data_IF_797815199645
#
_entry.id   IF_797815199645
#
_cell.length_a   1.000
_cell.length_b   1.000
_cell.length_c   1.000
_cell.angle_alpha   90.00
_cell.angle_beta   90.00
_cell.angle_gamma   90.00
#
_symmetry.space_group_name_H-M   'P 1'
#
loop_
_entity.id
_entity.type
_entity.pdbx_description
1 polymer ?
#
# COMPACT_ATOMS: atom_id res chain seq x y z
N UNK A 1 25.20 -10.99 -1.78
CA UNK A 1 24.54 -10.37 -1.16
C UNK A 1 25.06 -8.88 -0.53
N UNK A 2 24.67 -7.49 -1.52
CA UNK A 2 25.40 -6.19 -0.72
C UNK A 2 25.19 -6.25 0.39
N UNK A 3 26.00 -5.72 1.75
CA UNK A 3 26.37 -5.56 2.86
C UNK A 3 25.17 -4.51 3.07
N UNK A 4 24.76 -3.64 2.17
CA UNK A 4 23.37 -2.76 2.76
C UNK A 4 22.21 -2.80 2.61
N UNK A 5 22.03 -4.58 2.59
CA UNK A 5 20.35 -4.81 2.18
C UNK A 5 19.62 -4.75 3.60
N UNK A 6 20.66 -5.52 4.94
CA UNK A 6 20.16 -5.45 5.82
C UNK A 6 19.97 -4.44 7.01
N UNK A 7 21.05 -3.53 6.78
CA UNK A 7 21.31 -1.87 7.13
C UNK A 7 20.13 -1.07 7.19
N UNK A 8 19.67 -1.17 5.44
CA UNK A 8 18.32 -0.12 5.24
C UNK A 8 17.07 -1.25 5.70
N UNK A 9 17.11 -2.11 6.19
CA UNK A 9 15.54 -2.78 7.16
C UNK A 9 15.48 -2.21 8.24
N UNK A 10 16.50 -1.85 8.92
CA UNK A 10 16.17 -0.82 10.58
C UNK A 10 15.75 0.21 10.61
N UNK A 11 15.81 0.74 8.91
CA UNK A 11 15.42 2.38 9.17
C UNK A 11 14.04 2.97 9.68
N UNK A 12 13.94 3.15 10.10
CA UNK A 12 12.89 4.19 11.16
C UNK A 12 11.27 4.54 9.86
N UNK A 13 11.94 4.70 9.00
CA UNK A 13 10.62 4.46 7.40
C UNK A 13 10.42 3.26 7.27
N UNK A 14 10.71 2.49 7.87
CA UNK A 14 10.04 0.69 7.08
C UNK A 14 9.37 0.06 8.32
N UNK A 15 9.10 0.93 9.85
CA UNK A 15 8.21 0.27 10.57
C UNK A 15 7.14 0.34 10.71
N UNK A 16 6.51 1.94 9.22
CA UNK A 16 4.80 1.93 9.03
C UNK A 16 5.12 1.02 7.75
N UNK A 17 3.78 1.17 7.69
CA UNK A 17 2.90 0.14 5.94
C UNK A 17 3.10 1.33 5.29
N UNK A 18 4.14 1.96 4.60
CA UNK A 18 4.22 2.94 3.71
C UNK A 18 5.16 2.48 2.52
N UNK A 19 4.64 2.77 1.50
CA UNK A 19 5.43 2.18 0.26
C UNK A 19 6.16 1.10 0.05
N UNK A 20 5.80 -0.41 -0.22
CA UNK A 20 6.22 -0.95 -1.67
C UNK A 20 4.62 -1.23 -2.86
N UNK A 21 5.16 -0.74 -4.16
CA UNK A 21 3.91 -0.81 -5.18
C UNK A 21 3.11 -2.09 -4.46
N UNK A 22 1.67 -0.84 -4.74
CA UNK A 22 0.57 -1.45 -4.02
C UNK A 22 0.05 -2.80 -5.04
N UNK A 23 0.61 -2.92 -6.23
CA UNK A 23 0.07 -4.11 -7.14
C UNK A 23 0.94 -5.27 -6.74
N UNK A 24 1.95 -5.49 -5.75
CA UNK A 24 2.82 -6.12 -4.90
C UNK A 24 1.29 -6.77 -4.22
N UNK A 25 0.71 -6.56 -3.72
CA UNK A 25 -0.23 -7.00 -2.59
C UNK A 25 -1.68 -7.62 -3.70
N UNK A 26 -1.76 -7.34 -4.82
CA UNK A 26 -2.58 -7.72 -5.86
C UNK A 26 -2.33 -8.91 -6.65
N UNK A 27 -0.84 -9.12 -6.77
CA UNK A 27 -0.34 -9.82 -7.62
C UNK A 27 0.24 -11.40 -7.41
N UNK A 28 0.82 -12.24 -8.11
CA UNK A 28 1.27 -13.15 -8.12
C UNK A 28 2.57 -13.01 -8.54
N UNK A 29 3.77 -13.46 -7.83
CA UNK A 29 5.01 -13.34 -7.88
C UNK A 29 5.64 -13.68 -9.01
N UNK A 30 5.20 -14.64 -9.72
CA UNK A 30 5.63 -15.76 -10.43
C UNK A 30 4.91 -15.73 -12.14
N UNK A 31 4.63 -14.46 -12.17
CA UNK A 31 3.54 -13.65 -13.22
C UNK A 31 2.74 -14.44 -13.83
N UNK A 32 1.64 -15.01 -13.10
CA UNK A 32 0.61 -16.11 -13.58
C UNK A 32 -0.68 -14.96 -13.79
N UNK A 33 -0.98 -15.88 -15.01
CA UNK A 33 -2.27 -14.96 -15.79
C UNK A 33 -2.73 -14.58 -14.46
N UNK A 34 -3.66 -13.43 -14.64
CA UNK A 34 -4.67 -12.62 -13.64
C UNK A 34 -5.52 -13.21 -13.14
N UNK A 35 -6.78 -14.21 -14.25
CA UNK A 35 -7.55 -15.00 -13.68
C UNK A 35 -7.54 -16.26 -13.13
N UNK A 36 -5.66 -16.72 -13.18
CA UNK A 36 -5.22 -17.96 -12.61
C UNK A 36 -5.03 -17.27 -11.30
N UNK A 37 -4.29 -16.59 -10.90
CA UNK A 37 -4.44 -15.92 -9.70
C UNK A 37 -5.04 -15.73 -8.58
N UNK A 38 -6.61 -15.12 -9.70
CA UNK A 38 -7.98 -14.54 -8.95
C UNK A 38 -8.58 -15.74 -8.46
N UNK A 39 -8.50 -16.98 -9.39
CA UNK A 39 -9.30 -18.21 -8.96
C UNK A 39 -8.40 -18.81 -7.22
N UNK A 40 -7.05 -18.49 -7.56
CA UNK A 40 -6.42 -19.17 -6.70
C UNK A 40 -6.94 -18.29 -5.08
N UNK A 41 -7.02 -17.13 -5.20
CA UNK A 41 -7.22 -16.09 -3.82
C UNK A 41 -8.78 -16.41 -3.71
N UNK A 42 -9.44 -16.93 -4.47
CA UNK A 42 -11.36 -17.12 -4.25
C UNK A 42 -11.43 -18.50 -3.22
N UNK A 43 -10.34 -19.25 -4.01
CA UNK A 43 -10.45 -20.70 -3.71
C UNK A 43 -10.15 -20.51 -1.80
N UNK A 44 -8.78 -20.11 -1.75
CA UNK A 44 -8.52 -20.04 -0.37
C UNK A 44 -9.32 -18.63 0.50
N UNK A 45 -10.01 -17.70 -0.19
CA UNK A 45 -11.10 -17.60 0.68
C UNK A 45 -12.23 -18.13 1.22
N UNK A 46 -12.73 -19.00 0.30
CA UNK A 46 -14.30 -20.18 0.30
C UNK A 46 -13.45 -21.10 1.48
N UNK A 47 -11.90 -21.46 1.26
CA UNK A 47 -11.82 -22.54 2.27
C UNK A 47 -11.75 -22.13 3.44
N UNK A 48 -11.37 -20.80 3.47
CA UNK A 48 -10.95 -19.97 5.02
C UNK A 48 -12.59 -20.13 5.29
N UNK A 49 -13.31 -19.47 5.13
CA UNK A 49 -14.79 -19.62 5.62
C UNK A 49 -15.44 -20.77 5.96
N UNK A 50 -15.01 -21.60 5.13
CA UNK A 50 -15.75 -22.98 5.44
C UNK A 50 -14.92 -23.93 6.74
N UNK A 51 -13.20 -23.73 6.56
CA UNK A 51 -12.54 -23.98 7.61
C UNK A 51 -13.09 -23.34 9.20
N UNK A 52 -13.34 -21.87 8.90
CA UNK A 52 -13.50 -21.22 10.54
C UNK A 52 -15.15 -21.35 11.11
N UNK A 53 -16.40 -21.76 10.08
CA UNK A 53 -17.23 -22.81 10.21
C UNK A 53 -17.37 -23.64 10.70
N UNK A 54 -16.16 -25.11 10.25
CA UNK A 54 -16.44 -26.13 10.24
C UNK A 54 -15.52 -26.30 11.96
N UNK A 55 -14.37 -25.22 12.23
CA UNK A 55 -14.23 -25.03 13.84
C UNK A 55 -15.33 -24.48 14.25
N UNK A 56 -15.63 -24.03 14.41
CA UNK A 56 -16.80 -23.45 15.08
C UNK A 56 -17.86 -24.30 15.76
N UNK A 57 -18.29 -25.01 14.68
CA UNK A 57 -19.26 -26.35 14.55
C UNK A 57 -18.95 -27.24 14.69
N UNK A 58 -17.88 -27.66 14.91
CA UNK A 58 -16.70 -28.79 16.03
C UNK A 58 -17.15 -28.32 17.42
N UNK A 59 -16.64 -27.38 17.66
CA UNK A 59 -16.74 -27.23 19.34
C UNK A 59 -18.19 -26.86 19.96
N UNK A 60 -18.92 -26.42 19.00
CA UNK A 60 -20.40 -26.56 19.66
C UNK A 60 -21.18 -28.24 19.54
N UNK A 61 -20.62 -29.06 19.02
CA UNK A 61 -20.68 -30.50 19.47
C UNK A 61 -19.63 -30.80 20.38
N UNK A 62 -18.87 -30.72 20.70
CA UNK A 62 -17.67 -31.02 21.71
C UNK A 62 -17.94 -30.77 23.08
N UNK A 63 -18.21 -31.57 23.77
CA UNK A 63 -17.80 -31.40 25.31
C UNK A 63 -17.23 -30.39 26.37
N UNK A 64 -16.69 -29.91 25.67
CA UNK A 64 -15.24 -28.69 26.32
C UNK A 64 -15.90 -27.87 27.21
N UNK A 65 -15.70 -27.54 28.19
CA UNK A 65 -15.64 -26.75 29.27
C UNK A 65 -15.76 -25.10 28.83
N UNK A 66 -14.71 -24.70 27.97
CA UNK A 66 -14.54 -23.98 27.72
C UNK A 66 -15.43 -23.13 26.06
N UNK A 67 -15.89 -21.68 26.31
CA UNK A 67 -16.38 -21.74 24.69
C UNK A 67 -15.68 -21.36 23.76
N UNK A 68 -15.74 -21.56 22.39
CA UNK A 68 -14.97 -21.69 21.38
C UNK A 68 -13.98 -20.45 21.39
N UNK A 69 -14.53 -19.28 21.37
CA UNK A 69 -13.55 -18.05 21.09
C UNK A 69 -12.93 -17.54 22.20
N UNK A 70 -12.78 -18.45 23.06
CA UNK A 70 -11.69 -18.46 24.39
C UNK A 70 -10.02 -18.97 23.53
N UNK A 71 -10.05 -19.24 22.88
CA UNK A 71 -8.63 -20.30 22.09
C UNK A 71 -8.34 -19.04 21.00
N UNK A 72 -6.65 -19.09 21.31
CA UNK A 72 -6.15 -18.93 20.31
C UNK A 72 -5.87 -19.11 19.13
N UNK A 73 -6.54 -20.50 18.75
CA UNK A 73 -6.90 -21.34 17.42
C UNK A 73 -7.59 -20.38 16.74
N UNK A 74 -8.92 -20.29 17.14
CA UNK A 74 -10.28 -19.61 17.08
C UNK A 74 -9.90 -17.91 16.59
N UNK A 75 -9.03 -17.18 17.58
CA UNK A 75 -8.40 -15.89 16.96
C UNK A 75 -7.85 -15.57 15.97
N UNK A 76 -7.34 -16.66 15.89
CA UNK A 76 -6.38 -16.88 14.76
C UNK A 76 -7.03 -17.14 13.73
N UNK A 77 -7.81 -17.70 13.43
CA UNK A 77 -8.60 -18.56 12.26
C UNK A 77 -9.91 -17.12 11.93
N UNK A 78 -10.29 -16.61 13.01
CA UNK A 78 -10.89 -15.11 12.67
C UNK A 78 -10.17 -14.43 11.88
N UNK A 79 -8.87 -13.66 12.02
CA UNK A 79 -8.04 -12.84 11.75
C UNK A 79 -7.16 -13.13 10.42
N UNK A 80 -7.58 -15.21 10.07
CA UNK A 80 -7.17 -15.95 8.87
C UNK A 80 -7.70 -15.64 7.79
N UNK A 81 -9.25 -16.05 8.23
CA UNK A 81 -10.23 -15.47 7.50
C UNK A 81 -10.60 -14.26 7.11
N UNK A 82 -10.24 -13.71 7.41
CA UNK A 82 -10.62 -12.26 7.37
C UNK A 82 -9.53 -11.59 6.33
N UNK A 83 -8.30 -12.21 6.68
CA UNK A 83 -7.10 -11.80 5.54
C UNK A 83 -7.25 -12.78 4.02
N UNK A 84 -7.59 -13.95 4.64
CA UNK A 84 -7.85 -14.55 2.68
C UNK A 84 -8.81 -13.70 2.22
N UNK A 85 -10.00 -13.52 2.68
CA UNK A 85 -11.45 -12.77 2.68
C UNK A 85 -10.85 -11.09 1.83
N UNK A 86 -10.18 -10.73 2.53
CA UNK A 86 -9.72 -9.54 1.84
C UNK A 86 -8.55 -9.47 0.73
N UNK A 87 -7.93 -10.51 0.67
CA UNK A 87 -6.89 -10.81 -0.58
C UNK A 87 -7.92 -11.40 -1.45
N UNK A 88 -8.66 -11.72 -1.35
CA UNK A 88 -10.19 -12.26 -2.59
C UNK A 88 -10.53 -11.26 -3.09
N UNK A 89 -10.68 -10.38 -2.05
CA UNK A 89 -11.42 -8.74 -2.67
C UNK A 89 -10.17 -8.03 -3.31
N UNK A 90 -9.15 -7.86 -3.15
CA UNK A 90 -7.84 -7.01 -3.19
C UNK A 90 -7.91 -7.60 -4.77
N UNK A 91 -8.24 -9.17 -4.96
CA UNK A 91 -7.51 -9.28 -6.17
C UNK A 91 -8.92 -9.34 -7.62
N UNK A 92 -9.76 -9.24 -6.96
CA UNK A 92 -11.21 -8.97 -7.76
C UNK A 92 -11.19 -7.70 -8.25
N UNK A 93 -11.21 -7.36 -7.73
CA UNK A 93 -10.96 -5.69 -7.60
C UNK A 93 -9.77 -5.25 -8.64
N UNK A 94 -8.70 -5.72 -8.69
CA UNK A 94 -7.46 -5.46 -9.72
C UNK A 94 -7.64 -6.05 -10.87
N UNK A 95 -8.45 -7.04 -10.69
CA UNK A 95 -8.84 -7.68 -11.64
C UNK A 95 -9.79 -7.23 -12.70
N UNK A 96 -10.92 -6.72 -12.51
CA UNK A 96 -11.97 -5.70 -12.83
C UNK A 96 -11.48 -4.79 -13.32
N UNK A 97 -10.50 -3.90 -12.71
CA UNK A 97 -10.50 -2.76 -13.42
C UNK A 97 -8.74 -2.61 -14.52
N UNK A 98 -8.23 -3.89 -14.27
CA UNK A 98 -7.40 -3.92 -15.31
C UNK A 98 -7.96 -4.43 -16.55
N UNK A 99 -9.32 -5.37 -16.51
CA UNK A 99 -10.10 -5.57 -17.67
C UNK A 99 -10.25 -4.27 -18.08
N UNK A 100 -11.44 -3.58 -17.53
CA UNK A 100 -11.72 -2.51 -17.49
C UNK A 100 -10.91 -1.22 -18.31
N UNK A 101 -9.72 -1.20 -17.83
CA UNK A 101 -8.63 -0.11 -18.30
C UNK A 101 -8.23 -0.95 -19.54
N UNK A 102 -8.33 -2.25 -19.86
CA UNK A 102 -7.49 -3.08 -21.39
C UNK A 102 -8.37 -2.29 -22.28
N UNK A 103 -10.08 -2.74 -21.93
CA UNK A 103 -11.07 -2.57 -22.93
C UNK A 103 -11.46 -0.66 -23.44
N UNK A 104 -10.87 0.08 -22.58
CA UNK A 104 -10.75 1.55 -22.18
C UNK A 104 -10.40 2.18 -23.39
N UNK A 105 -8.63 1.46 -23.05
CA UNK A 105 -7.52 2.39 -23.45
C UNK A 105 -6.42 1.17 -24.48
N UNK A 106 -6.28 0.80 -24.79
CA UNK A 106 -6.08 -1.29 -25.79
C UNK A 106 -4.43 -0.29 -25.53
N UNK A 107 -4.36 0.62 -26.34
CA UNK A 107 -3.19 1.12 -26.58
C UNK A 107 -2.23 1.56 -25.70
N UNK A 108 -2.51 1.90 -24.84
CA UNK A 108 -1.96 2.57 -23.05
C UNK A 108 -1.43 0.97 -22.12
N UNK A 109 -0.39 0.74 -21.87
CA UNK A 109 -0.10 -0.14 -21.38
C UNK A 109 -0.43 0.61 -19.96
N UNK A 110 -0.82 -0.16 -19.08
CA UNK A 110 -1.60 0.21 -17.56
C UNK A 110 -0.20 0.55 -16.78
N UNK A 111 -0.34 1.80 -16.38
CA UNK A 111 1.09 2.12 -15.77
C UNK A 111 1.01 1.73 -14.27
N UNK A 112 1.93 0.75 -13.92
CA UNK A 112 2.37 0.01 -12.50
C UNK A 112 1.86 1.34 -11.35
N UNK A 113 1.60 2.51 -11.42
CA UNK A 113 1.46 3.07 -10.16
C UNK A 113 -0.03 3.52 -10.27
N UNK A 114 -0.90 3.32 -11.31
CA UNK A 114 -1.67 3.81 -11.50
C UNK A 114 -3.19 2.99 -11.00
N UNK A 115 -3.05 2.17 -10.29
CA UNK A 115 -4.20 1.36 -9.21
C UNK A 115 -4.98 1.91 -8.01
N UNK A 116 -3.99 3.11 -7.75
CA UNK A 116 -4.69 3.93 -6.46
C UNK A 116 -5.39 5.26 -7.09
N UNK A 117 -4.37 5.50 -7.69
CA UNK A 117 -4.71 7.06 -8.08
C UNK A 117 -6.00 6.92 -8.74
N UNK A 118 -6.14 6.38 -9.46
CA UNK A 118 -7.72 6.37 -10.36
C UNK A 118 -8.64 5.74 -9.76
N UNK A 119 -8.76 4.66 -9.31
CA UNK A 119 -9.82 4.52 -7.82
C UNK A 119 -10.21 5.42 -6.68
N UNK A 120 -8.84 6.08 -6.51
CA UNK A 120 -9.40 7.39 -5.42
C UNK A 120 -9.91 8.58 -6.81
N UNK A 121 -9.41 8.68 -7.49
CA UNK A 121 -9.85 10.14 -8.45
C UNK A 121 -10.97 10.28 -9.14
N UNK A 122 -11.35 8.96 -9.14
CA UNK A 122 -13.36 8.99 -9.54
C UNK A 122 -13.94 9.39 -8.14
N UNK A 123 -13.50 8.61 -7.11
CA UNK A 123 -14.08 8.62 -5.97
C UNK A 123 -14.38 9.91 -5.49
N UNK A 124 -13.21 10.90 -5.31
CA UNK A 124 -12.66 12.43 -4.87
C UNK A 124 -13.51 13.26 -5.80
N UNK A 125 -13.53 13.12 -7.35
CA UNK A 125 -14.28 13.95 -8.24
C UNK A 125 -15.86 13.55 -8.63
N UNK A 126 -16.28 12.33 -8.03
CA UNK A 126 -17.81 12.31 -7.73
C UNK A 126 -18.08 12.72 -6.11
N UNK A 127 -17.37 12.91 -5.49
CA UNK A 127 -17.94 13.60 -4.26
C UNK A 127 -17.58 15.38 -4.11
N UNK A 128 -16.47 15.58 -4.53
CA UNK A 128 -16.14 17.11 -5.16
C UNK A 128 -17.53 17.53 -6.38
N UNK A 129 -17.93 18.68 -5.96
CA UNK A 129 -18.33 19.46 -7.07
C UNK A 129 -16.99 20.10 -7.72
N UNK A 130 -15.74 19.53 -8.52
CA UNK A 130 -15.10 19.82 -8.92
C UNK A 130 -15.52 21.08 -10.62
N UNK A 131 -14.83 22.22 -10.36
CA UNK A 131 -14.89 22.96 -11.34
C UNK A 131 -14.39 22.22 -12.38
N UNK A 132 -15.59 22.70 -13.87
CA UNK A 132 -15.36 21.81 -15.16
C UNK A 132 -13.53 22.29 -15.51
N UNK A 133 -13.63 23.17 -15.01
CA UNK A 133 -12.27 24.44 -15.74
C UNK A 133 -11.11 23.16 -15.60
N UNK A 134 -11.16 22.50 -14.12
CA UNK A 134 -9.70 21.70 -13.76
C UNK A 134 -9.81 20.11 -14.00
N UNK A 135 -11.25 19.73 -14.93
CA UNK A 135 -11.02 18.68 -15.48
C UNK A 135 -10.55 18.50 -16.77
N UNK A 136 -10.89 19.73 -17.08
CA UNK A 136 -10.27 20.13 -18.88
C UNK A 136 -8.90 20.73 -18.56
N UNK A 137 -8.03 20.77 -17.77
CA UNK A 137 -6.96 21.23 -17.45
C UNK A 137 -5.87 19.32 -17.64
N UNK A 138 -6.56 18.95 -16.67
CA UNK A 138 -6.13 17.57 -16.51
C UNK A 138 -6.27 16.49 -17.77
N UNK A 139 -7.26 16.63 -18.41
CA UNK A 139 -7.14 16.12 -19.55
C UNK A 139 -6.04 16.64 -20.47
N UNK A 140 -5.99 17.90 -20.94
CA UNK A 140 -4.81 18.52 -21.50
C UNK A 140 -3.62 17.72 -21.00
N UNK A 141 -3.19 17.75 -20.00
CA UNK A 141 -1.92 17.70 -19.72
C UNK A 141 -1.55 15.89 -19.98
N UNK A 142 -2.90 15.04 -19.96
CA UNK A 142 -2.79 13.46 -20.69
C UNK A 142 -3.34 13.25 -21.93
N UNK A 143 -3.92 14.92 -22.83
CA UNK A 143 -3.69 14.18 -24.27
C UNK A 143 -2.43 13.06 -24.65
N UNK A 144 -2.27 11.92 -25.51
CA UNK A 144 -1.34 11.42 -25.90
C UNK A 144 -0.94 12.67 -27.41
N UNK A 145 0.24 12.65 -27.33
CA UNK A 145 0.81 13.82 -28.30
C UNK A 145 0.98 12.86 -29.74
N UNK A 146 -0.04 13.33 -30.75
CA UNK A 146 -0.17 13.37 -32.05
C UNK A 146 -0.58 14.16 -33.14
N UNK A 147 0.18 14.82 -33.92
CA UNK A 147 0.70 14.68 -35.66
C UNK A 147 -1.23 16.15 -35.99
N UNK A 148 -0.82 16.81 -36.45
CA UNK A 148 -1.52 17.43 -37.51
C UNK A 148 -2.64 18.45 -36.90
N UNK A 149 -2.79 19.76 -36.79
CA UNK A 149 -3.31 20.90 -37.20
C UNK A 149 -3.00 22.39 -37.50
N UNK A 150 -1.97 22.41 -38.69
CA UNK A 150 -1.91 23.14 -39.26
C UNK A 150 -3.50 23.93 -40.13
N UNK A 151 -4.16 25.02 -39.92
CA UNK A 151 -4.75 25.34 -40.70
C UNK A 151 -5.91 26.46 -40.06
N UNK A 152 -5.64 27.91 -40.09
CA UNK A 152 -6.96 28.84 -40.39
C UNK A 152 -7.19 29.33 -38.70
N UNK A 153 -6.99 30.44 -38.46
CA UNK A 153 -7.67 31.40 -38.33
C UNK A 153 -6.97 32.89 -38.08
N UNK A 154 -6.96 33.66 -39.05
CA UNK A 154 -7.11 34.89 -38.27
C UNK A 154 -7.94 35.43 -37.54
N UNK A 155 -7.72 36.65 -36.75
CA UNK A 155 -8.79 37.47 -36.59
C UNK A 155 -8.55 37.95 -34.89
N UNK A 156 -7.91 39.40 -34.97
CA UNK A 156 -8.58 39.94 -33.39
C UNK A 156 -8.00 39.83 -31.98
N UNK A 157 -6.74 40.87 -31.31
CA UNK A 157 -6.58 40.83 -30.35
C UNK A 157 -7.72 41.71 -29.44
N UNK A 158 -8.24 40.96 -28.06
CA UNK A 158 -9.10 41.02 -26.95
C UNK A 158 -8.77 42.54 -26.46
N UNK A 159 -9.62 43.08 -25.76
CA UNK A 159 -9.16 44.41 -24.85
C UNK A 159 -9.08 43.88 -23.64
N UNK A 160 -8.57 44.59 -22.68
CA UNK A 160 -8.43 44.72 -21.57
C UNK A 160 -9.51 45.23 -21.08
N UNK A 161 -10.27 43.75 -20.23
CA UNK A 161 -11.15 44.59 -18.84
C UNK A 161 -10.04 44.63 -17.56
N UNK A 162 -10.17 45.92 -17.08
CA UNK A 162 -9.65 46.07 -15.48
C UNK A 162 -10.99 45.32 -14.64
N UNK A 163 -10.09 44.73 -13.72
CA UNK A 163 -11.28 44.31 -12.26
C UNK A 163 -10.24 45.35 -11.06
N UNK A 164 -10.94 46.27 -10.90
CA UNK A 164 -11.41 47.39 -9.46
C UNK A 164 -11.65 45.99 -8.18
N UNK A 165 -10.38 45.89 -7.34
CA UNK A 165 -10.71 45.33 -5.80
C UNK A 165 -11.29 46.54 -4.98
N UNK A 166 -12.56 46.39 -4.17
CA UNK A 166 -12.48 47.59 -3.50
C UNK A 166 -12.17 46.91 -2.15
N UNK A 167 -11.70 48.31 -1.55
CA UNK A 167 -11.82 48.24 0.01
C UNK A 167 -11.58 47.23 1.23
N UNK A 168 -10.36 47.09 2.16
CA UNK A 168 -10.25 47.82 3.02
C UNK A 168 -9.73 48.35 3.87
N UNK A 169 -9.73 49.12 5.01
CA UNK A 169 -8.78 50.52 6.18
C UNK A 169 -7.84 49.84 6.46
N UNK A 170 -6.99 50.48 6.70
CA UNK A 170 -6.16 51.59 8.12
C UNK A 170 -4.83 52.26 7.49
N UNK A 171 -5.33 53.84 7.51
CA UNK A 171 -4.66 54.56 8.78
C UNK A 171 -3.72 55.49 8.51
N UNK A 172 -3.68 57.03 8.60
CA UNK A 172 -2.69 57.72 9.11
C UNK A 172 -1.09 58.07 8.63
N UNK A 173 -1.39 59.41 7.79
CA UNK A 173 -0.50 60.53 8.46
C UNK A 173 0.33 60.85 7.32
N UNK A 174 0.65 62.15 7.69
CA UNK A 174 1.61 63.16 7.04
C UNK A 174 1.89 63.29 5.39
N UNK A 175 2.53 64.53 4.94
CA UNK A 175 2.44 65.90 4.77
C UNK A 175 2.98 66.49 3.78
N UNK A 176 2.56 67.41 3.11
CA UNK A 176 2.91 68.37 2.32
C UNK A 176 3.16 68.40 0.99
N UNK A 177 2.75 68.85 0.15
CA UNK A 177 2.43 70.32 -0.58
C UNK A 177 3.38 70.59 -2.12
N UNK A 178 2.84 71.47 -3.34
CA UNK A 178 2.89 71.81 -4.15
C UNK A 178 3.25 71.00 -5.60
N UNK A 179 2.63 71.39 -6.14
CA UNK A 179 2.86 72.13 -7.96
C UNK A 179 3.14 73.53 -7.59
N UNK A 180 3.09 73.89 -9.03
CA UNK A 180 3.65 73.71 -10.42
C UNK A 180 4.72 74.36 -11.34
N UNK A 181 4.57 73.89 -12.75
CA UNK A 181 4.94 75.02 -13.65
C UNK A 181 5.95 74.59 -14.96
N UNK A 182 5.32 74.71 -15.83
CA UNK A 182 5.53 75.29 -17.03
C UNK A 182 6.96 75.13 -18.13
N UNK A 183 6.79 74.43 -19.06
CA UNK A 183 7.93 74.88 -20.49
C UNK A 183 8.63 74.27 -21.33
N UNK A 184 7.98 74.48 -22.46
CA UNK A 184 8.12 75.10 -23.18
C UNK A 184 8.95 74.27 -24.73
N UNK A 185 8.68 74.06 -25.19
CA UNK A 185 8.90 73.14 -27.02
C UNK A 185 10.15 74.54 -27.45
N UNK A 186 11.05 74.42 -28.87
CA UNK A 186 10.45 73.74 -30.00
C UNK A 186 11.89 72.83 -30.87
N UNK A 187 11.15 72.66 -31.75
CA UNK A 187 11.20 71.95 -33.07
C UNK A 187 12.57 72.44 -33.80
N UNK A 188 13.27 72.00 -34.68
CA UNK A 188 14.21 72.44 -35.54
C UNK A 188 14.90 72.03 -36.80
N UNK A 189 14.56 71.35 -38.10
CA UNK A 189 14.79 70.84 -38.93
C UNK A 189 16.17 70.80 -39.71
N UNK A 190 17.15 69.84 -40.38
CA UNK A 190 18.73 70.36 -41.10
C UNK A 190 18.33 69.16 -41.87
N UNK A 191 18.12 68.76 -42.56
CA UNK A 191 19.02 69.12 -44.24
C UNK A 191 19.71 67.69 -44.62
N UNK A 192 19.67 66.93 -46.29
CA UNK A 192 20.11 65.92 -46.06
C UNK A 192 21.32 66.26 -47.15
N UNK A 193 22.76 64.97 -46.90
CA UNK A 193 23.25 64.85 -47.95
C UNK A 193 23.71 63.39 -48.27
N UNK A 194 23.61 63.30 -49.66
CA UNK A 194 24.04 61.66 -49.82
C UNK A 194 25.44 60.88 -49.78
N UNK A 195 25.63 59.75 -49.48
CA UNK A 195 26.51 58.66 -50.13
C UNK A 195 26.58 57.30 -49.86
N UNK A 196 26.24 56.48 -50.90
CA UNK A 196 27.11 55.30 -51.04
C UNK A 196 26.00 53.87 -50.69
N UNK A 197 25.75 53.23 -51.71
CA UNK A 197 25.08 51.61 -51.47
C UNK A 197 25.94 50.80 -50.75
N UNK A 198 25.65 50.16 -50.02
CA UNK A 198 25.91 48.86 -49.31
C UNK A 198 24.66 47.89 -48.66
N UNK A 199 23.96 47.29 -49.16
CA UNK A 199 23.19 46.01 -49.40
C UNK A 199 23.88 45.04 -48.27
N UNK A 200 23.23 45.27 -46.99
CA UNK A 200 23.67 44.15 -45.87
C UNK A 200 23.06 42.44 -46.50
N UNK A 201 24.28 41.51 -46.26
CA UNK A 201 24.20 40.25 -46.55
C UNK A 201 23.11 39.46 -46.01
N UNK A 202 22.20 38.39 -46.63
CA UNK A 202 21.06 37.42 -46.08
C UNK A 202 21.68 37.12 -44.46
N UNK A 203 20.53 37.31 -43.51
CA UNK A 203 21.04 36.57 -42.08
C UNK A 203 21.23 34.81 -42.40
N UNK A 204 21.78 34.19 -41.73
CA UNK A 204 21.93 32.89 -41.43
C UNK A 204 20.63 32.49 -40.76
N UNK A 205 19.96 31.48 -41.60
CA UNK A 205 19.01 30.58 -40.97
C UNK A 205 19.49 30.35 -39.22
N UNK A 206 18.88 30.95 -37.88
CA UNK A 206 18.96 30.38 -36.66
C UNK A 206 18.29 28.97 -36.84
N UNK A 207 19.33 27.98 -36.01
CA UNK A 207 18.72 27.09 -35.60
C UNK A 207 17.50 26.83 -34.66
N UNK A 208 16.63 25.82 -34.61
CA UNK A 208 15.98 25.99 -33.21
C UNK A 208 16.61 25.40 -32.39
N UNK A 209 16.80 26.64 -30.50
CA UNK A 209 16.99 26.11 -29.65
C UNK A 209 16.67 24.87 -29.06
N UNK A 210 16.93 23.96 -29.02
CA UNK A 210 16.56 22.74 -28.06
C UNK A 210 16.02 23.20 -26.76
N UNK A 211 14.81 22.99 -26.83
CA UNK A 211 13.59 22.77 -25.18
C UNK A 211 13.88 22.06 -24.55
N UNK A 212 14.79 23.07 -23.50
CA UNK A 212 14.62 22.56 -22.38
C UNK A 212 13.83 22.42 -21.63
N UNK A 213 14.06 21.41 -21.43
CA UNK A 213 12.70 20.97 -19.77
C UNK A 213 12.86 21.18 -18.78
N UNK A 214 11.95 21.63 -18.43
CA UNK A 214 12.16 22.93 -17.22
C UNK A 214 12.27 21.67 -16.18
N UNK A 215 12.68 21.60 -14.89
CA UNK A 215 13.03 20.51 -14.00
C UNK A 215 11.53 20.37 -13.51
N UNK A 216 10.96 18.62 -13.15
CA UNK A 216 9.79 18.78 -12.15
C UNK A 216 9.25 19.39 -11.52
N UNK A 217 7.93 20.27 -11.43
CA UNK A 217 7.55 20.96 -10.37
C UNK A 217 7.93 20.42 -8.94
N UNK A 218 8.53 21.01 -7.65
CA UNK A 218 9.04 20.31 -6.67
C UNK A 218 7.39 20.41 -6.08
N UNK A 219 6.71 21.19 -6.35
CA UNK A 219 5.11 20.56 -5.61
C UNK A 219 4.19 19.07 -6.73
N UNK A 220 4.56 18.96 -7.84
CA UNK A 220 3.91 17.89 -8.20
C UNK A 220 5.04 16.42 -7.64
N UNK A 221 6.12 16.70 -7.42
CA UNK A 221 7.22 15.81 -7.12
C UNK A 221 6.87 15.65 -5.55
N UNK A 222 6.24 16.97 -4.87
CA UNK A 222 6.04 16.95 -3.21
C UNK A 222 4.65 15.72 -3.21
N UNK A 223 3.51 15.89 -4.02
CA UNK A 223 2.02 15.77 -4.48
C UNK A 223 2.24 14.15 -4.26
N UNK A 224 3.49 13.55 -5.63
CA UNK A 224 3.38 12.35 -5.84
C UNK A 224 4.43 11.75 -4.73
N UNK A 225 4.93 12.21 -3.57
CA UNK A 225 5.70 11.38 -2.59
C UNK A 225 4.79 11.08 -1.45
N UNK A 226 3.59 11.27 -1.12
CA UNK A 226 2.34 11.55 -0.30
C UNK A 226 1.55 10.52 -0.58
N UNK A 227 2.07 9.58 -1.79
CA UNK A 227 0.52 8.24 -2.06
C UNK A 227 1.08 7.30 -1.07
N UNK A 228 0.24 7.37 -0.25
CA UNK A 228 0.02 6.48 1.11
C UNK A 228 -0.94 5.31 0.69
N UNK A 229 -0.47 4.16 0.93
CA UNK A 229 -1.10 2.80 1.26
C UNK A 229 -2.39 3.13 1.44
N UNK A 230 -3.39 2.88 0.42
CA UNK A 230 -4.84 2.75 1.09
C UNK A 230 -4.92 1.86 2.57
N UNK A 231 -5.85 2.24 3.21
CA UNK A 231 -5.90 1.52 4.77
C UNK A 231 -6.12 -0.18 4.68
N UNK A 232 -7.10 -0.15 3.40
CA UNK A 232 -7.40 -1.60 3.45
C UNK A 232 -6.47 -2.71 2.68
N UNK A 233 -5.20 -2.14 2.27
CA UNK A 233 -4.02 -2.65 1.93
C UNK A 233 -3.00 -2.73 3.01
N UNK A 234 -3.07 -1.35 3.87
CA UNK A 234 -2.27 -1.70 5.26
C UNK A 234 -2.87 -2.69 6.45
N UNK A 235 -4.21 -2.90 6.11
CA UNK A 235 -4.99 -3.66 7.02
C UNK A 235 -4.62 -5.31 6.63
N UNK A 236 -4.54 -5.64 4.97
CA UNK A 236 -4.16 -6.75 4.48
C UNK A 236 -2.58 -7.07 5.07
N UNK A 237 -1.84 -6.34 5.34
CA UNK A 237 -0.42 -6.53 5.17
C UNK A 237 -0.19 -6.64 6.72
N UNK A 238 -1.09 -6.04 7.90
CA UNK A 238 -0.88 -5.93 9.30
C UNK A 238 -1.47 -7.41 9.18
N UNK A 239 -2.48 -7.55 9.04
CA UNK A 239 -3.56 -9.30 8.66
C UNK A 239 -2.41 -10.57 8.53
N UNK A 240 -1.86 -10.21 7.42
CA UNK A 240 -1.15 -11.02 6.77
C UNK A 240 -0.16 -11.06 7.82
N UNK A 241 1.08 -10.20 8.47
CA UNK A 241 2.23 -10.65 9.04
C UNK A 241 1.71 -11.21 11.10
N UNK A 242 0.54 -10.97 11.34
CA UNK A 242 -0.04 -11.65 12.07
C UNK A 242 -0.39 -13.02 12.17
N UNK A 243 -1.04 -13.50 10.70
CA UNK A 243 -1.51 -14.54 10.71
C UNK A 243 -0.02 -15.56 10.04
N UNK A 244 0.71 -14.71 9.05
CA UNK A 244 1.81 -16.01 8.93
C UNK A 244 2.30 -16.40 10.19
N UNK A 245 2.96 -15.91 10.88
CA UNK A 245 3.45 -16.03 12.40
C UNK A 245 2.91 -17.46 13.15
N UNK A 246 1.14 -16.70 13.48
CA UNK A 246 1.00 -17.62 14.43
C UNK A 246 -0.15 -18.69 14.07
N UNK A 247 -0.33 -18.73 12.87
CA UNK A 247 -0.85 -20.27 12.24
C UNK A 247 0.81 -21.15 12.91
N UNK A 248 1.59 -20.84 12.45
CA UNK A 248 2.80 -21.52 12.68
C UNK A 248 2.99 -21.94 13.85
N UNK A 249 2.97 -21.15 14.90
CA UNK A 249 2.91 -21.16 16.49
C UNK A 249 2.01 -21.99 17.03
N UNK A 250 0.63 -21.24 16.38
CA UNK A 250 -0.71 -22.61 17.26
C UNK A 250 -0.39 -24.10 17.04
N UNK A 251 -0.09 -24.28 15.14
CA UNK A 251 0.14 -26.01 14.72
C UNK A 251 1.42 -26.24 15.48
N UNK A 252 2.16 -25.43 15.77
CA UNK A 252 3.76 -26.22 16.73
C UNK A 252 3.50 -26.53 18.29
N UNK A 253 2.45 -25.68 18.73
CA UNK A 253 2.32 -25.51 20.10
C UNK A 253 1.02 -26.85 20.57
N UNK A 254 0.36 -26.75 19.29
CA UNK A 254 -1.00 -27.88 19.29
C UNK A 254 -0.01 -29.57 19.26
N UNK A 255 0.67 -30.01 18.14
CA UNK A 255 1.73 -30.89 17.80
C UNK A 255 2.31 -31.09 18.89
N UNK A 256 3.05 -30.39 19.36
CA UNK A 256 3.88 -30.80 20.59
C UNK A 256 4.01 -30.55 21.56
N UNK A 257 2.79 -30.31 22.27
CA UNK A 257 2.31 -30.14 23.75
C UNK A 257 1.12 -30.37 23.81
N UNK A 258 -0.12 -29.95 22.97
CA UNK A 258 -1.57 -30.43 23.34
C UNK A 258 -1.92 -31.82 22.84
N UNK A 259 -1.22 -31.89 21.26
CA UNK A 259 -1.72 -33.15 21.26
C UNK A 259 -1.17 -34.37 22.18
N UNK A 260 0.10 -34.43 22.52
CA UNK A 260 0.52 -35.60 23.20
C UNK A 260 0.01 -35.38 24.67
N UNK A 261 -1.00 -33.87 25.00
CA UNK A 261 -1.36 -33.92 26.21
C UNK A 261 -2.78 -34.81 26.24
N UNK A 262 -3.57 -34.85 25.36
CA UNK A 262 -4.79 -35.28 25.02
C UNK A 262 -5.41 -36.89 25.94
N UNK A 263 -6.36 -36.81 26.74
CA UNK A 263 -6.49 -38.21 27.87
C UNK A 263 -6.99 -39.25 26.99
N UNK A 264 -7.34 -39.55 25.76
CA UNK A 264 -8.04 -40.38 24.71
C UNK A 264 -6.88 -40.70 24.09
N UNK A 265 -5.18 -40.50 23.93
CA UNK A 265 -4.67 -41.11 23.00
C UNK A 265 -4.83 -41.37 21.65
N UNK A 266 -5.74 -40.34 21.43
CA UNK A 266 -6.84 -40.49 19.80
C UNK A 266 -5.71 -40.14 18.44
N UNK A 267 -5.79 -40.80 17.98
CA UNK A 267 -5.06 -40.56 16.37
C UNK A 267 -5.29 -39.46 15.56
N UNK A 268 -4.08 -38.40 15.09
CA UNK A 268 -4.72 -37.40 14.49
C UNK A 268 -5.97 -37.04 13.93
N UNK A 269 -6.93 -36.61 14.30
CA UNK A 269 -8.24 -36.73 13.58
C UNK A 269 -7.97 -35.12 12.28
N UNK A 270 -8.96 -35.55 11.62
CA UNK A 270 -9.32 -34.68 10.47
C UNK A 270 -9.30 -33.35 10.79
N UNK A 271 -10.21 -32.79 11.75
CA UNK A 271 -9.88 -31.21 12.40
C UNK A 271 -8.39 -31.12 12.37
N UNK A 272 -8.09 -32.00 13.42
CA UNK A 272 -6.72 -31.54 13.74
C UNK A 272 -5.49 -31.31 12.67
N UNK A 273 -5.69 -32.20 11.61
CA UNK A 273 -5.24 -31.78 10.19
C UNK A 273 -5.41 -30.39 9.83
N UNK A 274 -6.94 -30.20 9.75
CA UNK A 274 -7.45 -28.89 9.12
C UNK A 274 -7.25 -27.51 10.02
N UNK A 275 -7.41 -27.51 10.97
CA UNK A 275 -6.85 -26.11 11.76
C UNK A 275 -5.64 -26.13 11.93
N UNK A 276 -5.16 -27.41 12.22
CA UNK A 276 -3.16 -27.06 12.44
C UNK A 276 -2.52 -27.11 11.31
N UNK A 277 -2.72 -28.11 10.42
CA UNK A 277 -1.50 -28.63 9.43
C UNK A 277 -2.04 -27.86 8.03
N UNK A 278 -2.82 -27.65 7.48
CA UNK A 278 -3.74 -26.78 6.69
C UNK A 278 -3.30 -25.60 6.52
N UNK A 279 -4.25 -25.25 7.85
CA UNK A 279 -3.82 -23.57 7.99
C UNK A 279 -2.88 -23.40 7.46
N UNK A 280 -1.46 -23.98 8.25
CA UNK A 280 0.13 -23.37 7.99
C UNK A 280 0.69 -23.68 6.48
N UNK A 281 -0.41 -24.78 6.31
CA UNK A 281 0.27 -25.25 4.59
C UNK A 281 -0.11 -24.31 4.01
N UNK A 282 -1.14 -23.75 4.28
CA UNK A 282 -2.08 -22.38 3.26
C UNK A 282 -1.08 -21.14 3.85
N UNK A 283 -0.95 -20.62 4.51
CA UNK A 283 0.04 -19.76 4.99
C UNK A 283 1.57 -19.84 4.30
N UNK A 284 2.13 -20.47 4.55
CA UNK A 284 2.98 -20.80 3.68
C UNK A 284 3.50 -20.98 2.32
N UNK A 285 1.88 -21.29 1.67
CA UNK A 285 1.69 -21.38 0.28
C UNK A 285 1.54 -20.22 -0.39
N UNK A 286 0.61 -19.08 0.91
CA UNK A 286 0.77 -17.49 0.30
C UNK A 286 1.91 -16.73 0.35
N UNK A 287 2.73 -17.34 1.42
CA UNK A 287 3.86 -16.50 1.36
C UNK A 287 4.79 -16.67 0.30
N UNK A 288 4.56 -17.89 -0.46
CA UNK A 288 5.66 -17.96 -1.47
C UNK A 288 5.03 -17.30 -3.01
N UNK A 289 3.58 -17.66 -3.04
CA UNK A 289 2.75 -17.34 -4.09
C UNK A 289 2.66 -15.77 -4.50
N UNK A 290 2.44 -15.16 -3.30
CA UNK A 290 1.47 -13.48 -3.14
C UNK A 290 3.30 -12.93 -3.25
N UNK A 291 2.97 -11.38 -4.49
CA UNK A 291 4.16 -10.84 -4.05
C UNK A 291 4.54 -9.92 -3.02
N UNK A 292 3.40 -9.92 -2.31
CA UNK A 292 3.68 -8.75 -0.56
C UNK A 292 5.14 -9.27 -0.41
N UNK A 293 5.31 -8.23 0.49
CA UNK A 293 6.94 -7.95 0.73
C UNK A 293 6.45 -8.23 2.05
N UNK A 294 7.62 -9.25 2.87
CA UNK A 294 7.47 -8.84 4.51
C UNK A 294 9.11 -8.35 4.45
N UNK A 295 9.07 -7.82 5.93
CA UNK A 295 9.57 -6.87 6.99
C UNK A 295 10.02 -7.43 7.91
N UNK A 296 11.00 -7.27 8.08
CA UNK A 296 12.01 -7.71 9.64
C UNK A 296 11.53 -7.22 10.60
N UNK A 297 10.80 -5.72 10.63
CA UNK A 297 10.47 -4.57 11.70
C UNK A 297 9.26 -4.91 11.58
N UNK A 298 8.51 -5.54 11.43
CA UNK A 298 6.77 -6.25 11.29
C UNK A 298 6.74 -6.74 11.89
N UNK A 299 7.66 -7.59 12.51
CA UNK A 299 7.70 -8.12 14.35
C UNK A 299 6.88 -7.39 14.91
N UNK A 300 6.52 -6.34 15.41
CA UNK A 300 6.14 -5.79 16.25
C UNK A 300 4.61 -6.13 16.11
N UNK A 301 3.91 -6.35 14.77
CA UNK A 301 2.29 -6.94 14.44
C UNK A 301 1.99 -8.43 15.97
N UNK A 302 2.57 -9.20 15.09
CA UNK A 302 2.09 -10.68 15.81
C UNK A 302 2.78 -9.85 17.25
N UNK A 303 3.64 -9.77 17.80
CA UNK A 303 3.73 -8.97 19.43
C UNK A 303 2.66 -8.67 19.72
N UNK A 304 2.34 -7.74 19.21
CA UNK A 304 1.20 -6.72 19.70
C UNK A 304 -0.39 -7.99 19.59
N UNK A 305 -0.25 -8.50 18.83
CA UNK A 305 -1.36 -9.86 19.00
C UNK A 305 -1.38 -10.40 20.16
N UNK A 306 0.05 -11.01 20.54
CA UNK A 306 0.22 -12.12 21.54
C UNK A 306 -0.02 -11.23 22.38
N UNK A 307 0.31 -10.29 22.97
CA UNK A 307 -0.11 -9.17 24.19
C UNK A 307 -1.12 -9.21 24.35
N UNK A 308 -2.48 -9.20 23.47
CA UNK A 308 -3.56 -8.47 23.40
C UNK A 308 -4.50 -9.68 23.71
N UNK A 309 -4.12 -11.61 23.43
CA UNK A 309 -4.13 -12.56 23.64
C UNK A 309 -3.57 -12.55 25.21
N UNK A 310 -2.91 -12.52 25.78
CA UNK A 310 -2.12 -12.74 27.11
C UNK A 310 -2.92 -11.94 27.73
N UNK A 311 -3.52 -10.44 27.56
CA UNK A 311 -4.21 -9.96 28.21
C UNK A 311 -5.42 -10.30 28.51
N UNK A 312 -6.06 -10.68 27.35
CA UNK A 312 -7.50 -11.62 27.52
C UNK A 312 -7.23 -12.58 27.94
N UNK A 313 -6.40 -13.59 28.60
CA UNK A 313 -6.51 -14.78 29.13
C UNK A 313 -5.97 -14.70 30.38
N UNK A 314 -5.57 -13.42 30.72
CA UNK A 314 -5.49 -13.34 32.36
C UNK A 314 -6.57 -13.19 32.94
N UNK A 315 -7.58 -11.88 32.14
CA UNK A 315 -8.62 -11.51 32.85
C UNK A 315 -9.87 -12.71 32.49
N UNK A 316 -9.48 -13.64 31.27
CA UNK A 316 -10.79 -14.82 31.35
C UNK A 316 -10.32 -15.66 32.99
N UNK A 317 -8.84 -15.90 32.94
CA UNK A 317 -8.57 -16.97 34.35
C UNK A 317 -8.87 -16.29 35.66
N UNK A 318 -9.35 -14.63 35.87
CA UNK A 318 -9.27 -13.70 36.84
C UNK A 318 -10.87 -13.93 37.97
N UNK A 319 -11.66 -14.38 36.25
CA UNK A 319 -13.12 -14.07 36.63
C UNK A 319 -13.52 -15.91 37.67
N UNK A 320 -12.56 -16.66 37.02
CA UNK A 320 -12.77 -18.11 37.87
C UNK A 320 -11.38 -18.87 37.69
N UNK A 321 -10.63 -18.54 38.74
CA UNK A 321 -9.06 -19.46 38.28
C UNK A 321 -9.32 -20.86 38.50
N UNK A 322 -10.41 -21.20 39.53
CA UNK A 322 -10.87 -22.85 39.13
C UNK A 322 -11.08 -23.47 37.90
N UNK A 323 -11.75 -22.41 37.39
CA UNK A 323 -12.64 -23.41 35.99
C UNK A 323 -11.93 -22.59 34.43
N UNK A 324 -11.39 -21.09 34.52
CA UNK A 324 -11.00 -20.73 33.40
C UNK A 324 -9.36 -21.17 32.96
N UNK A 325 -8.85 -22.18 33.15
CA UNK A 325 -8.06 -22.39 32.47
C UNK A 325 -7.16 -22.86 31.38
N UNK A 326 -7.34 -21.94 30.33
CA UNK A 326 -7.58 -22.38 28.95
C UNK A 326 -6.49 -23.48 28.36
N UNK A 327 -5.32 -23.23 28.74
CA UNK A 327 -3.79 -24.00 27.98
C UNK A 327 -3.91 -24.77 29.38
N UNK A 328 -4.02 -26.02 30.58
CA UNK A 328 -3.08 -26.40 31.71
C UNK A 328 -1.84 -26.63 31.29
N UNK A 329 -1.14 -26.57 30.17
CA UNK A 329 0.52 -27.11 29.93
C UNK A 329 0.92 -25.98 29.57
N UNK A 330 0.58 -25.07 28.90
CA UNK A 330 1.10 -23.52 28.19
C UNK A 330 1.01 -22.04 28.94
N UNK A 331 -0.41 -22.08 29.17
CA UNK A 331 -0.71 -20.57 29.47
C UNK A 331 -2.09 -21.16 30.94
N UNK A 332 -1.55 -21.38 31.81
CA UNK A 332 -2.00 -21.81 33.44
C UNK A 332 -1.42 -20.72 34.07
N UNK A 333 -2.51 -19.85 34.47
CA UNK A 333 -2.22 -18.42 35.15
C UNK A 333 -2.08 -18.97 36.85
N UNK A 334 -2.83 -20.18 37.39
CA UNK A 334 -2.77 -21.02 38.70
C UNK A 334 -0.73 -20.84 39.33
N UNK A 335 -0.07 -21.21 37.84
CA UNK A 335 0.96 -21.19 37.52
C UNK A 335 2.12 -20.77 37.38
N UNK A 336 1.74 -19.18 37.26
CA UNK A 336 2.70 -17.99 36.81
C UNK A 336 3.72 -17.73 36.00
N UNK A 337 4.64 -18.70 37.08
CA UNK A 337 6.06 -19.06 36.77
C UNK A 337 6.70 -19.34 35.76
N UNK A 338 5.69 -20.96 35.54
CA UNK A 338 5.99 -21.58 33.77
C UNK A 338 5.20 -20.73 33.18
N UNK A 339 4.00 -20.00 33.17
CA UNK A 339 3.36 -19.23 31.93
C UNK A 339 4.13 -18.30 31.57
N UNK A 340 4.69 -17.91 32.42
CA UNK A 340 5.61 -15.96 32.08
C UNK A 340 7.17 -16.82 31.48
N UNK A 341 7.67 -17.67 31.96
CA UNK A 341 8.87 -17.97 30.91
C UNK A 341 8.11 -18.54 29.37
N UNK A 342 7.42 -19.36 29.43
CA UNK A 342 6.20 -19.63 27.77
C UNK A 342 6.14 -18.59 26.83
N UNK A 343 5.25 -17.91 27.72
CA UNK A 343 5.11 -16.17 27.03
C UNK A 343 6.19 -15.20 26.62
N UNK A 344 7.15 -15.44 27.34
CA UNK A 344 8.21 -15.08 27.24
C UNK A 344 9.40 -15.36 26.27
N UNK A 345 9.49 -16.89 26.23
CA UNK A 345 9.78 -17.79 25.28
C UNK A 345 9.18 -17.34 23.92
N UNK A 346 8.65 -17.60 23.96
CA UNK A 346 7.30 -16.98 22.67
C UNK A 346 7.76 -15.59 21.51
N UNK A 347 7.16 -15.00 22.89
CA UNK A 347 7.77 -13.35 22.45
C UNK A 347 9.13 -13.12 21.80
N UNK A 348 10.10 -13.62 22.72
CA UNK A 348 11.48 -12.71 22.76
C UNK A 348 12.22 -14.35 21.48
N UNK A 349 11.48 -15.55 21.32
CA UNK A 349 12.31 -16.42 20.74
C UNK A 349 11.46 -16.85 19.26
N UNK A 350 10.28 -17.49 19.63
CA UNK A 350 9.59 -17.81 18.60
C UNK A 350 9.11 -16.97 17.68
N UNK A 351 8.11 -15.92 18.26
CA UNK A 351 8.10 -14.69 17.17
C UNK A 351 9.01 -14.16 16.50
N UNK A 352 10.28 -13.75 16.77
CA UNK A 352 10.93 -13.03 16.01
C UNK A 352 11.53 -13.64 15.57
N UNK A 353 12.32 -15.16 15.50
CA UNK A 353 12.19 -16.28 14.36
C UNK A 353 11.83 -16.82 13.25
N UNK A 354 10.49 -16.27 13.87
CA UNK A 354 9.64 -17.26 12.97
C UNK A 354 9.38 -15.76 11.69
N UNK A 355 9.32 -15.04 12.25
CA UNK A 355 9.54 -13.47 11.48
C UNK A 355 10.49 -13.35 10.54
N UNK A 356 12.03 -13.70 10.79
CA UNK A 356 13.00 -13.68 10.50
C UNK A 356 13.06 -14.71 9.33
N UNK A 357 12.25 -15.91 9.61
CA UNK A 357 11.90 -16.98 8.74
C UNK A 357 11.51 -16.71 7.27
N UNK A 358 10.04 -16.15 7.42
CA UNK A 358 9.21 -15.39 6.59
C UNK A 358 9.97 -14.29 5.74
N UNK A 359 10.89 -13.63 6.62
CA UNK A 359 11.63 -12.50 5.57
C UNK A 359 12.65 -12.94 5.08
N UNK A 360 13.37 -14.25 5.51
CA UNK A 360 14.73 -14.87 4.45
C UNK A 360 13.86 -15.40 2.91
N UNK A 361 12.50 -15.98 3.56
CA UNK A 361 11.77 -16.59 2.46
C UNK A 361 11.38 -16.06 1.35
N UNK A 362 11.01 -14.93 2.12
CA UNK A 362 10.75 -13.78 0.88
C UNK A 362 11.90 -12.88 0.49
N UNK A 363 13.30 -12.77 0.85
CA UNK A 363 14.58 -12.43 0.30
C UNK A 363 14.86 -13.77 -0.69
N UNK A 364 14.54 -14.86 -0.43
CA UNK A 364 14.90 -15.93 -1.20
C UNK A 364 14.05 -15.83 -2.63
N UNK A 365 12.64 -15.52 -2.32
CA UNK A 365 11.72 -15.30 -3.35
C UNK A 365 12.12 -14.48 -4.65
N UNK A 366 12.72 -13.10 -3.96
CA UNK A 366 13.38 -11.73 -4.87
C UNK A 366 14.56 -12.29 -5.29
N UNK A 367 15.23 -13.17 -4.89
CA UNK A 367 16.95 -13.97 -6.01
C UNK A 367 16.52 -14.69 -6.91
N UNK A 368 15.62 -16.03 -6.70
CA UNK A 368 14.81 -16.55 -7.54
C UNK A 368 14.11 -15.97 -8.55
N UNK A 369 13.48 -14.95 -8.44
CA UNK A 369 12.37 -14.26 -9.43
C UNK A 369 13.59 -13.31 -10.28
N UNK A 370 14.72 -12.91 -9.62
CA UNK A 370 15.55 -12.08 -10.53
C UNK A 370 16.20 -13.14 -11.37
N UNK A 371 16.80 -14.60 -10.85
CA UNK A 371 17.50 -15.56 -11.90
C UNK A 371 16.81 -16.16 -12.96
N UNK A 372 15.58 -16.19 -12.33
CA UNK A 372 14.25 -17.16 -13.16
C UNK A 372 14.19 -15.77 -14.55
N UNK A 373 13.70 -14.50 -14.12
CA UNK A 373 13.18 -13.26 -15.29
C UNK A 373 14.34 -12.26 -15.63
N UNK A 374 15.07 -12.61 -15.23
CA UNK A 374 16.68 -11.60 -15.34
C UNK A 374 16.52 -10.40 -15.43
N UNK A 375 15.18 -9.79 -13.86
CA UNK A 375 14.57 -8.49 -13.87
C UNK A 375 14.68 -8.35 -12.53
N UNK A 376 14.96 -7.19 -11.78
CA UNK A 376 14.59 -7.04 -10.66
C UNK A 376 13.10 -6.53 -9.95
N UNK A 377 12.16 -7.52 -9.29
CA UNK A 377 11.03 -6.89 -9.10
C UNK A 377 10.41 -5.79 -9.23
N UNK A 378 10.72 -4.99 -7.73
CA UNK A 378 10.89 -3.47 -7.85
C UNK A 378 11.62 -2.45 -8.55
N UNK A 379 12.58 -2.87 -8.77
CA UNK A 379 13.28 -2.17 -10.05
C UNK A 379 13.09 -2.17 -11.09
N UNK A 380 12.61 -1.12 -11.78
CA UNK A 380 11.84 -0.79 -13.16
C UNK A 380 13.29 -0.92 -14.08
#
# INVERSE_FOLDING_TARGET
MRRNCVRREFLWSNFGLQLQKAEAFCECQWRWPRPVFLVYRLALGIYAVFALTEDIVSWKKSAWQHHVLVFLTTWTYILLTAYFLLGAVLALLYYIYQRHFRTKYPNIAPSKNHLVEKAWAIRRLSRQKVNPAFLDAARKVNAPPNSDTASSANGDSPPVVVVDSAVDKKEQNGSDVKTPTHGTWPVDKKEANGSDVKTPAPRPHSTPRPVRSSPPDKRATSMLSEVTLPWYIQLYWLLGNIVQVFSVIVTVIYFSVLFPAKPDHSSVSLHDVNVHMLNTGFMVLDAMIGARPVRMLHVIYPLLYGVAYVIFSVIYWSRDPEHNVVYKKVLDWSHPGLTVGVVCGLAVIAIPLLQLLFFAAYQLRLIIYRHVYKKDYFKE
#
